data_IF_431950307143
#
_entry.id   IF_431950307143
#
_cell.length_a   1.000
_cell.length_b   1.000
_cell.length_c   1.000
_cell.angle_alpha   90.00
_cell.angle_beta   90.00
_cell.angle_gamma   90.00
#
_symmetry.space_group_name_H-M   'P 1'
#
loop_
_entity.id
_entity.type
_entity.pdbx_description
1 polymer ?
#
# COMPACT_ATOMS: atom_id res chain seq x y z
N UNK A 1 13.42 -22.24 4.20
CA UNK A 1 13.33 -20.89 5.20
C UNK A 1 11.85 -20.06 4.84
N UNK A 2 11.00 -19.96 4.81
CA UNK A 2 9.40 -19.27 4.58
C UNK A 2 10.02 -17.66 4.72
N UNK A 3 9.98 -16.78 3.58
CA UNK A 3 10.45 -15.54 3.60
C UNK A 3 9.21 -14.83 4.35
N UNK A 4 9.33 -14.71 5.48
CA UNK A 4 8.09 -13.67 6.45
C UNK A 4 7.96 -12.38 5.89
N UNK A 5 8.20 -11.65 5.02
CA UNK A 5 8.30 -10.78 4.78
C UNK A 5 6.79 -10.92 4.04
N UNK A 6 5.53 -10.33 4.45
CA UNK A 6 4.27 -10.61 3.40
C UNK A 6 4.76 -9.14 1.96
N UNK A 7 5.21 -8.43 2.11
CA UNK A 7 5.19 -7.29 1.38
C UNK A 7 6.15 -7.87 -0.08
N UNK A 8 7.18 -8.41 0.14
CA UNK A 8 8.10 -9.08 -1.06
C UNK A 8 7.10 -10.07 -1.51
N UNK A 9 6.51 -10.69 -0.76
CA UNK A 9 5.48 -12.16 -1.54
C UNK A 9 4.63 -11.29 -2.24
N UNK A 10 3.83 -10.42 -2.01
CA UNK A 10 2.49 -9.45 -2.66
C UNK A 10 3.22 -9.38 -3.94
N UNK A 11 4.58 -8.24 -3.88
CA UNK A 11 5.47 -7.85 -5.38
C UNK A 11 6.02 -9.22 -6.08
N UNK A 12 6.07 -10.14 -5.38
CA UNK A 12 6.60 -11.13 -6.16
C UNK A 12 5.10 -12.00 -7.15
N UNK A 13 4.65 -11.72 -6.50
CA UNK A 13 3.18 -12.33 -7.06
C UNK A 13 2.35 -11.20 -7.78
N UNK A 14 2.24 -9.99 -7.74
CA UNK A 14 2.17 -9.09 -9.03
C UNK A 14 3.22 -8.87 -9.99
N UNK A 15 4.32 -9.14 -9.70
CA UNK A 15 5.28 -9.01 -11.04
C UNK A 15 4.85 -10.33 -11.71
N UNK A 16 4.67 -11.80 -11.11
CA UNK A 16 4.62 -12.92 -12.14
C UNK A 16 3.18 -13.17 -12.78
N UNK A 17 2.37 -12.11 -12.00
CA UNK A 17 0.51 -11.96 -12.38
C UNK A 17 0.57 -11.08 -14.12
N UNK A 18 -0.51 -11.78 -14.75
CA UNK A 18 -0.86 -11.29 -15.94
C UNK A 18 -1.35 -10.16 -15.70
N UNK A 19 -1.30 -9.19 -14.82
CA UNK A 19 -1.89 -7.79 -14.73
C UNK A 19 -0.63 -6.60 -15.07
N UNK A 20 -1.24 -5.92 -16.06
CA UNK A 20 -0.48 -4.92 -16.98
C UNK A 20 -0.55 -3.30 -16.18
N UNK A 21 0.93 -2.86 -16.01
CA UNK A 21 0.75 -1.47 -15.95
C UNK A 21 0.01 -0.95 -16.74
N UNK A 22 -0.39 -0.54 -17.84
CA UNK A 22 -1.12 -0.01 -19.21
C UNK A 22 -2.66 -0.28 -18.92
N UNK A 23 -2.96 -0.85 -17.65
CA UNK A 23 -4.48 -1.49 -17.38
C UNK A 23 -4.91 -0.41 -16.90
N UNK A 24 -4.15 0.43 -16.39
CA UNK A 24 -4.38 1.28 -14.77
C UNK A 24 -5.15 0.40 -13.75
N UNK A 25 -4.67 -0.61 -13.34
CA UNK A 25 -5.54 -1.40 -12.16
C UNK A 25 -5.87 -0.68 -10.68
N UNK A 26 -6.79 -1.01 -10.44
CA UNK A 26 -7.14 -0.26 -9.35
C UNK A 26 -6.89 -1.18 -7.80
N UNK A 27 -6.69 -0.29 -6.85
CA UNK A 27 -6.31 -1.38 -5.66
C UNK A 27 -6.81 -2.76 -5.21
N UNK A 28 -8.16 -2.71 -5.59
CA UNK A 28 -8.53 -4.35 -5.34
C UNK A 28 -8.03 -4.63 -6.67
N UNK A 29 -8.23 -5.07 -7.72
CA UNK A 29 -7.83 -5.90 -8.69
C UNK A 29 -6.31 -6.22 -8.45
N UNK A 30 -5.20 -4.92 -8.30
CA UNK A 30 -4.13 -5.39 -7.53
C UNK A 30 -3.95 -6.31 -6.30
N UNK A 31 -5.15 -6.73 -5.52
CA UNK A 31 -4.78 -7.63 -4.21
C UNK A 31 -5.56 -8.58 -4.77
N UNK A 32 -6.46 -8.60 -5.75
CA UNK A 32 -7.21 -9.97 -6.47
C UNK A 32 -6.21 -10.53 -7.46
N UNK A 33 -5.69 -9.86 -7.96
CA UNK A 33 -3.76 -10.24 -9.06
C UNK A 33 -2.79 -10.78 -7.83
N UNK A 34 -2.66 -10.40 -6.59
CA UNK A 34 -1.95 -11.32 -5.58
C UNK A 34 -2.21 -12.13 -5.15
N UNK A 35 -3.24 -12.37 -5.00
CA UNK A 35 -4.26 -13.42 -4.51
C UNK A 35 -4.39 -14.43 -5.11
N UNK A 36 -4.92 -14.47 -6.72
CA UNK A 36 -4.79 -15.42 -7.20
C UNK A 36 -3.42 -15.91 -7.59
N UNK A 37 -2.30 -14.98 -7.95
CA UNK A 37 -1.11 -16.12 -8.08
C UNK A 37 -0.29 -16.43 -7.22
N UNK A 38 -0.69 -15.83 -5.53
CA UNK A 38 -0.17 -16.96 -4.89
C UNK A 38 -1.03 -18.24 -4.72
N UNK A 39 -2.03 -18.07 -4.77
CA UNK A 39 -3.16 -19.15 -4.64
C UNK A 39 -2.62 -20.34 -6.23
N UNK A 40 -2.30 -19.82 -7.17
CA UNK A 40 -1.58 -20.18 -8.73
C UNK A 40 -0.72 -21.05 -8.41
N UNK A 41 0.44 -20.56 -7.77
CA UNK A 41 2.28 -21.02 -7.88
C UNK A 41 2.51 -20.77 -6.52
N UNK A 42 1.99 -20.20 -5.62
CA UNK A 42 2.99 -20.68 -3.99
C UNK A 42 3.66 -19.47 -3.77
N UNK A 43 4.54 -19.32 -2.96
CA UNK A 43 5.57 -17.75 -2.81
C UNK A 43 6.85 -18.31 -3.63
N UNK A 44 7.21 -19.62 -3.24
CA UNK A 44 8.37 -20.14 -3.78
C UNK A 44 8.50 -19.79 -4.84
N UNK A 45 7.56 -20.20 -5.61
CA UNK A 45 7.50 -20.45 -7.39
C UNK A 45 7.54 -19.07 -7.66
N UNK A 46 6.34 -18.15 -6.84
CA UNK A 46 6.84 -16.64 -7.42
C UNK A 46 8.03 -16.36 -7.82
N UNK A 47 9.22 -16.33 -6.51
CA UNK A 47 10.40 -16.00 -6.58
C UNK A 47 11.05 -16.83 -7.70
N UNK A 48 11.28 -17.79 -7.69
CA UNK A 48 11.64 -18.45 -8.89
C UNK A 48 11.46 -18.05 -10.72
N UNK A 49 10.21 -17.85 -10.33
CA UNK A 49 9.44 -17.05 -11.87
C UNK A 49 10.30 -15.78 -11.68
N UNK A 50 10.21 -14.95 -10.81
CA UNK A 50 11.03 -13.68 -10.77
C UNK A 50 12.30 -13.72 -11.09
N UNK A 51 13.32 -14.59 -10.44
CA UNK A 51 14.42 -15.10 -10.62
C UNK A 51 14.57 -15.46 -11.95
N UNK A 52 13.64 -16.08 -12.53
CA UNK A 52 13.88 -16.57 -13.89
C UNK A 52 14.42 -15.42 -14.94
N UNK A 53 13.57 -14.34 -14.64
CA UNK A 53 13.09 -13.33 -15.82
C UNK A 53 14.01 -12.56 -15.47
N UNK A 54 14.48 -12.54 -14.32
CA UNK A 54 15.91 -11.34 -14.05
C UNK A 54 17.08 -11.89 -14.84
N UNK A 55 17.47 -13.10 -14.70
CA UNK A 55 18.29 -13.63 -16.01
C UNK A 55 18.06 -14.03 -17.29
N UNK A 56 16.54 -13.96 -17.88
CA UNK A 56 16.52 -13.74 -19.15
C UNK A 56 16.35 -12.51 -19.71
N UNK A 57 15.40 -11.54 -19.09
CA UNK A 57 15.35 -10.34 -19.63
C UNK A 57 15.76 -9.09 -17.97
N UNK A 58 16.53 -9.12 -17.86
CA UNK A 58 16.85 -7.95 -16.75
C UNK A 58 16.20 -7.05 -16.70
N UNK A 59 16.36 -5.69 -17.84
CA UNK A 59 15.80 -4.44 -18.21
C UNK A 59 14.32 -3.83 -17.87
N UNK A 60 13.67 -5.56 -18.62
CA UNK A 60 12.08 -5.80 -19.06
C UNK A 60 11.76 -6.49 -17.17
N UNK A 61 12.74 -6.83 -16.23
CA UNK A 61 12.34 -7.72 -15.34
C UNK A 61 12.15 -6.21 -13.96
N UNK A 62 13.28 -5.80 -14.25
CA UNK A 62 13.75 -4.42 -13.47
C UNK A 62 12.22 -3.50 -13.60
N UNK A 63 12.39 -2.95 -14.75
CA UNK A 63 10.89 -2.11 -15.14
C UNK A 63 9.70 -2.58 -14.44
N UNK A 64 9.45 -3.99 -14.20
CA UNK A 64 8.35 -4.51 -14.05
C UNK A 64 7.64 -4.76 -12.45
N UNK A 65 9.25 -4.83 -11.80
CA UNK A 65 9.04 -4.95 -10.54
C UNK A 65 9.15 -3.49 -9.58
N UNK A 66 9.75 -2.75 -10.35
CA UNK A 66 9.36 -1.15 -10.35
C UNK A 66 7.91 -0.99 -9.63
N UNK A 67 7.15 -1.21 -10.82
CA UNK A 67 5.68 -0.97 -11.16
C UNK A 67 5.13 -1.67 -9.95
N UNK A 68 5.26 -3.14 -9.84
CA UNK A 68 5.22 -4.31 -8.78
C UNK A 68 5.05 -3.31 -7.59
N UNK A 69 6.44 -2.95 -6.89
CA UNK A 69 6.36 -2.13 -5.38
C UNK A 69 5.67 -1.53 -5.53
N UNK A 70 5.12 -0.29 -6.94
CA UNK A 70 4.14 0.88 -6.38
C UNK A 70 3.02 0.52 -6.30
N UNK A 71 2.62 -0.55 -7.30
CA UNK A 71 1.14 -0.70 -7.23
C UNK A 71 1.14 -1.56 -5.70
N UNK A 72 1.23 -2.20 -5.38
CA UNK A 72 1.76 -2.96 -4.11
C UNK A 72 1.36 -1.82 -2.74
N UNK A 73 2.86 -0.78 -3.00
CA UNK A 73 2.35 0.21 -1.99
C UNK A 73 1.16 1.05 -1.76
N UNK A 74 0.47 1.27 -2.95
CA UNK A 74 -0.27 2.15 -3.11
C UNK A 74 -1.69 0.92 -2.81
N UNK A 75 -1.79 -0.45 -2.89
CA UNK A 75 -2.74 -1.01 -2.95
C UNK A 75 -3.38 -1.48 -1.44
N UNK A 76 -1.80 -1.52 -0.99
CA UNK A 76 -1.88 -1.89 0.44
C UNK A 76 -1.57 -0.80 1.96
N UNK A 77 -1.64 0.32 1.87
CA UNK A 77 -1.69 1.78 2.27
C UNK A 77 -2.79 2.04 3.47
N UNK A 78 -2.67 1.63 4.62
CA UNK A 78 -3.51 1.76 5.70
C UNK A 78 -4.27 3.45 5.41
N UNK A 79 -5.02 4.23 4.94
CA UNK A 79 -6.13 4.81 4.74
C UNK A 79 -6.26 4.93 6.64
N UNK A 80 -5.47 5.70 7.06
CA UNK A 80 -6.43 6.16 8.46
C UNK A 80 -7.00 6.88 8.13
N UNK A 81 -8.60 6.68 7.52
CA UNK A 81 -9.85 7.67 7.65
C UNK A 81 -10.05 7.97 9.26
N UNK A 82 -9.49 8.95 9.64
CA UNK A 82 -9.17 8.94 11.23
C UNK A 82 -8.92 10.37 11.72
N UNK A 83 -8.12 10.83 11.67
CA UNK A 83 -7.25 12.18 12.33
C UNK A 83 -8.50 13.06 11.50
N UNK A 84 -9.37 13.34 11.94
CA UNK A 84 -10.42 13.96 12.39
C UNK A 84 -10.30 14.76 13.85
N UNK A 85 -9.47 15.63 14.53
CA UNK A 85 -9.57 16.54 15.00
C UNK A 85 -9.57 17.38 14.64
N UNK A 86 -10.69 17.94 14.31
CA UNK A 86 -11.34 19.54 14.20
C UNK A 86 -10.79 19.59 16.04
N UNK A 87 -10.25 20.05 16.00
CA UNK A 87 -9.51 20.90 17.29
C UNK A 87 -10.48 22.16 16.27
N UNK A 88 -11.43 22.50 17.33
CA UNK A 88 -12.28 23.39 17.71
C UNK A 88 -11.46 23.65 18.86
N UNK A 89 -10.34 24.76 19.36
CA UNK A 89 -10.09 25.34 20.18
C UNK A 89 -11.27 25.76 20.69
N UNK A 90 -11.79 24.91 21.33
CA UNK A 90 -13.09 25.68 22.57
C UNK A 90 -12.29 26.80 22.22
N UNK A 91 -13.14 28.07 22.44
CA UNK A 91 -12.71 29.58 22.81
C UNK A 91 -12.96 29.31 23.93
N UNK A 92 -11.61 29.46 24.73
CA UNK A 92 -11.47 29.94 26.81
C UNK A 92 -12.24 31.47 26.13
N UNK A 93 -13.60 30.90 26.54
CA UNK A 93 -14.65 31.68 27.45
C UNK A 93 -14.17 32.05 28.59
N UNK A 94 -13.26 33.58 28.45
CA UNK A 94 -13.36 33.83 30.11
C UNK A 94 -14.21 34.45 30.60
N UNK A 95 -14.49 34.34 31.36
CA UNK A 95 -16.00 34.66 32.26
C UNK A 95 -15.53 36.47 32.71
N UNK A 96 -16.11 37.24 31.86
CA UNK A 96 -15.79 38.56 32.30
C UNK A 96 -16.37 38.57 33.58
N UNK A 97 -15.32 38.98 34.58
CA UNK A 97 -15.29 40.01 36.08
C UNK A 97 -16.53 40.89 35.65
N UNK A 98 -17.45 41.39 36.69
CA UNK A 98 -17.90 42.67 36.79
C UNK A 98 -17.58 43.54 37.29
N UNK A 99 -17.48 45.02 36.80
CA UNK A 99 -16.84 46.39 37.51
C UNK A 99 -17.56 46.36 38.98
N UNK A 100 -16.92 46.03 40.32
CA UNK A 100 -17.31 46.95 41.55
C UNK A 100 -17.50 48.03 41.88
N UNK A 101 -19.02 48.33 42.07
CA UNK A 101 -19.85 49.74 41.92
C UNK A 101 -19.09 49.97 43.16
N UNK A 102 -18.01 50.85 43.84
CA UNK A 102 -18.19 51.11 44.47
C UNK A 102 -18.96 52.74 44.67
N UNK A 103 -20.01 53.37 46.18
CA UNK A 103 -20.61 54.06 46.49
C UNK A 103 -19.67 55.59 45.90
#
# INVERSE_FOLDING_TARGET
>A
MPRLDITATRCEALFVSDLQHSQRPSAEQVRAAVVRTVRAYGAKDCVAKVAQQFGDHPDTAVARMRWARAAVAAAYTVRVTGWSTRTTICHLAAPALPPATAA
#
